data_IF_519011387060
#
_entry.id   IF_519011387060
#
_cell.length_a   1.000
_cell.length_b   1.000
_cell.length_c   1.000
_cell.angle_alpha   90.00
_cell.angle_beta   90.00
_cell.angle_gamma   90.00
#
_symmetry.space_group_name_H-M   'P 1'
#
loop_
_entity.id
_entity.type
_entity.pdbx_description
1 polymer ?
#
# COMPACT_ATOMS: atom_id res chain seq x y z
N UNK A 1 17.68 -23.11 -40.60
CA UNK A 1 16.18 -22.68 -39.69
C UNK A 1 16.40 -23.00 -38.17
N UNK A 2 17.65 -22.54 -37.45
CA UNK A 2 18.26 -22.90 -36.28
C UNK A 2 18.32 -21.11 -35.91
N UNK A 3 18.57 -19.96 -36.13
CA UNK A 3 19.39 -19.14 -36.36
C UNK A 3 18.25 -17.94 -35.89
N UNK A 4 17.19 -17.98 -36.31
CA UNK A 4 16.25 -17.21 -36.90
C UNK A 4 14.92 -17.19 -35.23
N UNK A 5 15.25 -18.91 -34.93
CA UNK A 5 14.63 -18.81 -33.85
C UNK A 5 15.12 -18.44 -32.17
N UNK A 6 16.33 -18.65 -32.40
CA UNK A 6 17.57 -18.22 -30.93
C UNK A 6 17.28 -16.30 -31.02
N UNK A 7 16.96 -16.05 -32.32
CA UNK A 7 17.61 -14.45 -31.81
C UNK A 7 15.63 -13.98 -31.32
N UNK A 8 14.98 -14.64 -31.97
CA UNK A 8 13.34 -14.03 -30.87
C UNK A 8 13.27 -14.37 -30.18
N UNK A 9 13.93 -15.65 -29.34
CA UNK A 9 13.72 -15.66 -28.05
C UNK A 9 14.41 -14.80 -27.08
N UNK A 10 15.62 -14.10 -27.97
CA UNK A 10 16.58 -13.29 -26.93
C UNK A 10 15.78 -11.64 -27.31
N UNK A 11 15.09 -11.39 -27.79
CA UNK A 11 14.11 -10.07 -27.93
C UNK A 11 13.13 -10.46 -27.23
N UNK A 12 12.43 -11.22 -26.84
CA UNK A 12 11.03 -11.10 -25.64
C UNK A 12 12.03 -11.71 -24.65
N UNK A 13 12.73 -11.95 -24.18
CA UNK A 13 13.49 -11.89 -22.90
C UNK A 13 13.76 -10.51 -22.44
N UNK A 14 14.23 -9.63 -23.35
CA UNK A 14 14.25 -7.98 -23.22
C UNK A 14 13.16 -7.19 -22.76
N UNK A 15 11.73 -7.85 -23.44
CA UNK A 15 10.66 -7.25 -22.82
C UNK A 15 10.00 -7.33 -21.63
N UNK A 16 10.97 -7.97 -20.91
CA UNK A 16 10.34 -8.53 -19.80
C UNK A 16 11.44 -7.72 -18.65
N UNK A 17 12.11 -6.79 -18.82
CA UNK A 17 12.72 -5.83 -17.74
C UNK A 17 11.42 -5.42 -17.39
N UNK A 18 11.33 -5.18 -16.36
CA UNK A 18 10.10 -4.16 -16.04
C UNK A 18 10.56 -3.55 -15.53
N UNK A 19 9.78 -2.33 -16.55
CA UNK A 19 9.80 -1.04 -17.03
C UNK A 19 9.99 0.01 -15.80
N UNK A 20 11.13 0.31 -15.51
CA UNK A 20 11.50 1.66 -14.24
C UNK A 20 10.09 2.51 -15.07
N UNK A 21 10.23 3.35 -13.67
CA UNK A 21 8.86 4.32 -13.79
C UNK A 21 10.41 5.84 -13.81
N UNK A 22 9.49 6.10 -15.56
CA UNK A 22 9.91 7.36 -16.35
C UNK A 22 9.40 8.75 -15.68
N UNK A 23 8.25 8.83 -15.21
CA UNK A 23 7.36 10.24 -13.99
C UNK A 23 7.77 9.93 -12.73
N UNK A 24 7.94 10.95 -12.03
CA UNK A 24 8.22 10.87 -10.52
C UNK A 24 7.16 11.97 -10.20
N UNK A 25 6.39 11.98 -9.06
CA UNK A 25 5.90 13.11 -8.87
C UNK A 25 6.97 14.02 -7.76
N UNK A 26 6.56 14.90 -7.67
CA UNK A 26 7.30 15.52 -6.44
C UNK A 26 6.48 17.27 -5.90
N UNK A 27 7.02 17.89 -5.11
CA UNK A 27 6.00 18.71 -4.44
C UNK A 27 6.83 19.80 -4.26
N UNK A 28 6.32 20.82 -5.11
CA UNK A 28 7.29 22.03 -4.83
C UNK A 28 6.72 23.61 -4.39
N UNK A 29 7.00 23.85 -3.01
CA UNK A 29 6.22 25.09 -2.46
C UNK A 29 4.60 24.79 -2.02
N UNK A 30 4.67 23.23 -1.77
CA UNK A 30 3.18 22.45 -1.16
C UNK A 30 2.34 22.42 -2.84
N UNK A 31 2.55 22.63 -3.55
CA UNK A 31 1.54 21.97 -4.64
C UNK A 31 2.77 20.85 -5.68
N UNK A 32 1.53 20.44 -5.87
CA UNK A 32 2.13 18.70 -6.42
C UNK A 32 2.14 18.70 -8.38
N UNK A 33 3.08 18.25 -8.93
CA UNK A 33 3.36 18.18 -9.83
C UNK A 33 4.59 16.84 -9.88
N UNK A 34 4.99 16.36 -11.64
CA UNK A 34 5.18 15.22 -12.37
C UNK A 34 6.08 15.62 -13.22
N UNK A 35 7.37 15.17 -12.87
CA UNK A 35 8.59 15.46 -14.01
C UNK A 35 8.94 14.29 -14.72
N UNK A 36 9.71 14.23 -15.68
CA UNK A 36 10.55 12.78 -15.68
C UNK A 36 12.09 12.34 -15.17
N UNK A 37 12.42 11.39 -14.82
CA UNK A 37 13.49 10.94 -13.96
C UNK A 37 14.81 12.32 -14.97
N UNK A 38 14.59 12.86 -16.23
CA UNK A 38 16.06 13.52 -16.56
C UNK A 38 15.77 14.82 -15.93
N UNK A 39 14.53 15.30 -14.95
CA UNK A 39 14.43 16.44 -14.48
C UNK A 39 13.81 17.58 -14.98
N UNK A 40 12.73 17.18 -16.44
CA UNK A 40 12.23 18.26 -16.94
C UNK A 40 10.66 17.95 -16.30
N UNK A 41 10.02 19.12 -16.35
CA UNK A 41 8.62 19.21 -15.62
C UNK A 41 7.66 18.90 -16.39
N UNK A 42 6.79 17.34 -16.38
CA UNK A 42 5.99 17.16 -17.18
C UNK A 42 4.74 17.72 -17.07
N UNK A 43 4.38 17.30 -16.29
CA UNK A 43 2.71 18.17 -15.12
C UNK A 43 3.22 19.22 -14.38
N UNK A 44 3.06 20.58 -14.66
CA UNK A 44 3.16 21.22 -13.94
C UNK A 44 2.35 21.40 -12.23
N UNK A 45 3.17 22.21 -11.58
CA UNK A 45 2.50 22.17 -10.03
C UNK A 45 1.21 22.79 -9.91
N UNK A 46 0.67 22.35 -9.05
CA UNK A 46 -0.60 22.72 -9.24
C UNK A 46 -2.02 22.15 -9.62
N UNK A 47 -1.75 21.04 -10.45
CA UNK A 47 -1.87 19.91 -11.43
C UNK A 47 -2.81 19.25 -10.28
N UNK A 48 -2.43 18.57 -9.24
CA UNK A 48 -3.02 17.87 -8.71
C UNK A 48 -3.38 18.08 -7.47
N UNK A 49 -3.83 17.85 -6.73
CA UNK A 49 -4.51 18.13 -4.99
C UNK A 49 -3.80 17.22 -4.28
N UNK A 50 -3.62 16.05 -4.67
CA UNK A 50 -3.14 14.82 -3.70
C UNK A 50 -2.51 13.61 -5.03
N UNK A 51 -1.56 12.42 -4.59
CA UNK A 51 -1.37 11.28 -5.47
C UNK A 51 -0.93 10.69 -4.32
N UNK A 52 -1.76 9.18 -4.94
CA UNK A 52 -1.38 7.73 -4.18
C UNK A 52 -0.33 6.83 -4.54
N UNK A 53 0.64 6.48 -4.22
CA UNK A 53 1.42 5.23 -5.00
C UNK A 53 1.24 4.14 -5.35
N UNK A 54 1.26 3.53 -6.58
CA UNK A 54 0.79 2.07 -6.83
C UNK A 54 1.71 1.72 -7.28
N UNK A 55 1.77 0.11 -6.83
CA UNK A 55 2.75 -0.90 -7.35
C UNK A 55 4.21 -0.20 -7.61
N UNK A 56 4.79 0.18 -6.23
CA UNK A 56 6.29 0.59 -5.84
C UNK A 56 6.05 1.44 -7.17
N UNK A 57 5.65 2.81 -7.47
CA UNK A 57 6.03 3.78 -8.10
C UNK A 57 5.55 3.67 -9.74
N UNK A 58 5.14 2.42 -10.21
CA UNK A 58 4.53 2.14 -11.39
C UNK A 58 3.34 2.95 -12.32
N UNK A 59 3.05 3.48 -11.00
CA UNK A 59 1.49 4.85 -11.38
C UNK A 59 1.29 5.37 -10.31
N UNK A 60 0.33 6.26 -10.51
CA UNK A 60 0.08 6.85 -9.26
C UNK A 60 -1.33 7.11 -9.67
N UNK A 61 -2.58 7.08 -8.18
CA UNK A 61 -3.43 7.30 -8.61
C UNK A 61 -4.07 8.88 -7.86
N UNK A 62 -4.31 9.67 -8.96
CA UNK A 62 -4.17 11.48 -9.18
C UNK A 62 -5.34 12.13 -9.04
N UNK A 63 -5.59 13.19 -8.02
CA UNK A 63 -7.14 13.92 -7.64
C UNK A 63 -6.83 15.35 -8.42
N UNK A 64 -7.17 15.63 -10.00
CA UNK A 64 -7.32 16.76 -10.80
C UNK A 64 -8.42 17.62 -9.94
N UNK A 65 -7.29 18.59 -9.97
CA UNK A 65 -7.68 19.84 -9.23
C UNK A 65 -9.38 20.41 -10.29
N UNK A 66 -8.75 20.17 -11.82
CA UNK A 66 -10.06 20.42 -12.74
C UNK A 66 -11.38 19.41 -12.45
N UNK A 67 -11.15 18.17 -12.19
CA UNK A 67 -11.97 17.28 -12.02
C UNK A 67 -12.75 17.33 -11.20
N UNK A 68 -14.03 17.39 -10.74
CA UNK A 68 -14.76 17.31 -9.66
C UNK A 68 -15.09 16.09 -9.69
N UNK A 69 -14.35 15.39 -7.75
CA UNK A 69 -14.81 14.16 -8.35
C UNK A 69 -14.14 12.87 -8.59
N UNK A 70 -13.26 13.32 -9.12
CA UNK A 70 -12.29 12.20 -9.82
C UNK A 70 -11.11 12.01 -9.22
N UNK A 71 -10.80 10.77 -9.11
CA UNK A 71 -9.46 10.40 -9.33
C UNK A 71 -9.26 9.24 -10.68
N UNK A 72 -8.22 9.32 -11.35
CA UNK A 72 -7.50 8.46 -12.32
C UNK A 72 -6.38 8.14 -12.18
N UNK A 73 -5.76 6.84 -12.85
CA UNK A 73 -4.41 5.82 -12.87
C UNK A 73 -3.68 7.17 -13.39
N UNK A 74 -2.56 7.50 -13.10
CA UNK A 74 -1.58 8.09 -14.11
C UNK A 74 -0.39 7.07 -14.00
N UNK A 75 0.12 6.62 -15.38
CA UNK A 75 0.81 5.63 -15.52
C UNK A 75 2.66 5.97 -15.71
N UNK A 76 3.03 6.00 -14.96
CA UNK A 76 4.79 6.69 -14.18
C UNK A 76 5.39 5.78 -15.81
N UNK A 77 5.01 4.78 -16.29
CA UNK A 77 6.31 4.55 -16.89
C UNK A 77 5.71 5.41 -18.53
N UNK A 78 4.81 4.85 -19.27
CA UNK A 78 4.37 5.81 -20.71
C UNK A 78 4.02 7.21 -20.21
N UNK A 79 3.65 7.93 -18.90
CA UNK A 79 3.41 9.29 -19.00
C UNK A 79 1.91 9.49 -19.47
N UNK A 80 1.13 8.20 -19.66
CA UNK A 80 -0.29 8.69 -19.80
C UNK A 80 -0.89 8.46 -18.45
N UNK A 81 -2.07 9.50 -18.74
CA UNK A 81 -3.29 9.07 -17.88
C UNK A 81 -4.14 8.06 -18.38
N UNK A 82 -4.63 7.18 -17.69
CA UNK A 82 -5.10 6.39 -17.98
C UNK A 82 -6.35 7.12 -17.81
N UNK A 83 -7.61 7.12 -19.10
CA UNK A 83 -8.71 7.47 -18.90
C UNK A 83 -9.34 6.55 -17.95
N UNK A 84 -9.64 5.50 -17.73
CA UNK A 84 -10.25 4.52 -17.40
C UNK A 84 -10.74 4.54 -15.90
N UNK A 85 -10.31 5.61 -15.34
CA UNK A 85 -11.62 5.69 -14.10
C UNK A 85 -11.80 7.53 -13.83
N UNK A 86 -13.40 6.60 -14.00
CA UNK A 86 -14.57 8.16 -13.59
C UNK A 86 -14.79 7.92 -12.46
N UNK A 87 -14.29 7.84 -11.22
CA UNK A 87 -15.02 7.59 -9.79
C UNK A 87 -13.93 8.30 -8.73
N UNK A 88 -14.12 8.53 -7.43
CA UNK A 88 -13.69 8.77 -6.36
C UNK A 88 -13.18 7.66 -5.81
N UNK A 89 -11.07 7.83 -5.13
CA UNK A 89 -10.39 6.40 -4.24
C UNK A 89 -11.52 6.55 -3.21
N UNK A 90 -11.92 5.82 -2.45
CA UNK A 90 -11.75 5.08 -0.99
C UNK A 90 -10.48 5.53 -0.26
N UNK A 91 -10.26 6.57 -0.21
CA UNK A 91 -9.32 7.13 0.80
C UNK A 91 -8.88 5.91 1.98
N UNK A 92 -10.03 6.00 2.46
CA UNK A 92 -9.82 5.27 3.96
C UNK A 92 -9.69 3.91 3.57
N UNK A 93 -10.00 2.65 2.73
CA UNK A 93 -10.36 1.55 2.44
C UNK A 93 -9.20 1.01 2.22
N UNK A 94 -7.59 1.86 1.77
CA UNK A 94 -6.42 1.56 1.32
C UNK A 94 -6.69 0.65 0.31
N UNK A 95 -5.06 0.32 0.18
CA UNK A 95 -4.89 -1.07 -0.95
C UNK A 95 -5.00 -2.42 -0.76
N UNK A 96 -5.60 -2.96 -1.75
CA UNK A 96 -6.36 -4.75 -0.55
C UNK A 96 -5.83 -5.42 -1.54
N UNK A 97 -4.12 -6.09 -1.31
CA UNK A 97 -3.62 -7.18 -1.63
C UNK A 97 -4.54 -8.66 -1.87
N UNK A 98 -4.29 -9.02 -3.38
CA UNK A 98 -5.39 -10.44 -3.29
C UNK A 98 -4.50 -11.04 -4.62
N UNK A 99 -3.41 -12.45 -4.30
CA UNK A 99 -3.07 -12.76 -4.69
C UNK A 99 -1.61 -11.99 -5.30
N UNK A 100 -1.85 -11.89 -6.62
CA UNK A 100 -0.33 -11.02 -6.65
C UNK A 100 -0.59 -9.60 -7.51
N UNK A 101 -2.39 -9.23 -6.90
CA UNK A 101 -2.79 -8.03 -7.82
C UNK A 101 -2.93 -7.00 -6.34
N UNK A 102 -3.14 -6.03 -6.37
CA UNK A 102 -3.63 -5.15 -5.38
C UNK A 102 -4.54 -3.95 -6.24
N UNK A 103 -5.88 -4.22 -5.22
CA UNK A 103 -6.93 -3.49 -5.83
C UNK A 103 -6.95 -1.96 -5.28
N UNK A 104 -7.82 -1.46 -5.94
CA UNK A 104 -8.10 0.10 -5.51
C UNK A 104 -9.57 0.51 -5.05
N UNK A 105 -10.33 1.07 -3.86
CA UNK A 105 -11.69 0.92 -4.07
C UNK A 105 -11.98 2.56 -4.30
N UNK A 106 -12.92 2.77 -5.29
CA UNK A 106 -13.58 3.49 -6.26
C UNK A 106 -14.74 3.88 -5.48
N UNK A 107 -15.45 4.84 -5.72
CA UNK A 107 -16.97 5.26 -6.21
C UNK A 107 -17.06 5.87 -7.05
N UNK A 108 -17.32 5.51 -8.07
CA UNK A 108 -17.94 5.19 -9.63
C UNK A 108 -19.41 5.11 -9.38
N UNK A 109 -20.07 5.89 -10.17
CA UNK A 109 -21.59 5.90 -11.08
C UNK A 109 -22.77 5.66 -9.72
N UNK A 110 -22.39 6.14 -8.69
CA UNK A 110 -23.51 5.65 -7.97
C UNK A 110 -23.32 3.54 -7.21
N UNK A 111 -22.36 3.15 -7.37
CA UNK A 111 -21.77 1.87 -6.41
C UNK A 111 -20.15 1.79 -6.39
N UNK A 112 -19.73 0.93 -5.87
CA UNK A 112 -18.52 0.65 -5.56
C UNK A 112 -17.96 0.02 -6.93
N UNK A 113 -16.34 0.49 -7.07
CA UNK A 113 -15.76 0.02 -8.20
C UNK A 113 -14.34 -0.23 -7.38
N UNK A 114 -13.85 -2.07 -7.63
CA UNK A 114 -12.51 -1.93 -8.06
C UNK A 114 -11.88 -2.06 -8.88
N UNK A 115 -10.39 -1.78 -8.63
CA UNK A 115 -9.58 -1.60 -9.90
C UNK A 115 -8.33 -1.94 -8.94
N UNK A 116 -7.12 -2.28 -10.10
CA UNK A 116 -5.76 -2.91 -10.05
C UNK A 116 -5.40 -2.05 -11.48
N UNK A 117 -3.88 -1.43 -11.03
CA UNK A 117 -2.83 -1.21 -12.47
C UNK A 117 -3.33 -1.90 -13.75
N UNK A 118 -3.51 -1.15 -14.47
CA UNK A 118 -3.68 -1.98 -15.60
C UNK A 118 -4.42 -3.29 -16.08
N UNK A 119 -5.66 -2.48 -15.52
CA UNK A 119 -6.98 -3.73 -15.66
C UNK A 119 -7.92 -2.73 -15.83
N UNK A 120 -9.02 -3.55 -16.13
CA UNK A 120 -10.47 -2.79 -15.87
C UNK A 120 -11.13 -2.89 -15.33
N UNK A 121 -11.72 -1.93 -15.25
CA UNK A 121 -12.47 -1.92 -13.57
C UNK A 121 -13.37 -2.98 -13.34
N UNK A 122 -13.90 -3.28 -12.30
CA UNK A 122 -14.67 -3.94 -11.82
C UNK A 122 -15.67 -3.52 -10.72
N UNK A 123 -17.18 -3.04 -11.61
CA UNK A 123 -18.15 -2.68 -10.85
C UNK A 123 -18.88 -3.65 -9.85
N UNK A 124 -19.21 -3.45 -8.58
CA UNK A 124 -19.70 -4.02 -7.71
C UNK A 124 -21.45 -3.74 -7.87
N UNK A 125 -22.02 -5.02 -7.30
CA UNK A 125 -23.62 -4.98 -7.47
C UNK A 125 -24.50 -3.89 -6.67
N UNK A 126 -23.45 -3.33 -5.73
CA UNK A 126 -24.37 -2.33 -4.98
C UNK A 126 -22.96 -1.38 -4.05
N UNK A 127 -23.49 -0.05 -3.55
CA UNK A 127 -22.03 0.73 -3.40
C UNK A 127 -22.17 0.26 -1.90
N UNK A 128 -21.06 -0.16 -1.63
CA UNK A 128 -20.39 -0.72 -0.30
C UNK A 128 -19.87 1.01 0.24
N UNK A 129 -19.95 1.04 1.81
CA UNK A 129 -19.52 1.87 2.92
C UNK A 129 -17.81 1.51 3.01
N UNK A 130 -17.21 0.45 2.91
CA UNK A 130 -16.08 0.17 2.96
C UNK A 130 -15.73 -1.46 2.42
N UNK A 131 -14.77 -1.43 1.89
CA UNK A 131 -14.04 -2.79 1.45
C UNK A 131 -13.02 -3.29 2.16
N UNK A 132 -12.67 -4.13 3.30
CA UNK A 132 -11.76 -4.62 3.90
C UNK A 132 -11.17 -5.88 3.30
N UNK A 133 -9.82 -6.16 3.31
CA UNK A 133 -9.43 -6.86 3.53
C UNK A 133 -9.81 -7.62 4.86
N UNK A 134 -9.80 -8.91 5.08
CA UNK A 134 -10.06 -9.35 5.87
C UNK A 134 -8.41 -9.65 7.10
N UNK A 135 -8.57 -8.06 7.65
CA UNK A 135 -7.63 -7.15 7.62
C UNK A 135 -6.21 -7.50 8.49
N UNK A 136 -5.79 -8.21 8.26
CA UNK A 136 -4.17 -9.16 8.85
C UNK A 136 -3.87 -9.59 7.42
N UNK A 137 -3.80 -9.06 6.35
CA UNK A 137 -3.67 -9.71 4.74
C UNK A 137 -1.87 -10.15 5.15
N UNK A 138 -1.59 -10.99 5.80
CA UNK A 138 0.05 -11.70 5.39
C UNK A 138 -0.22 -13.25 4.86
N UNK A 139 -1.92 -13.53 4.90
CA UNK A 139 -1.58 -14.68 4.31
C UNK A 139 -2.57 -14.89 3.30
N UNK A 140 -3.46 -14.00 2.45
CA UNK A 140 -3.71 -13.81 1.66
C UNK A 140 -2.73 -14.61 0.58
N UNK A 141 -1.78 -14.28 0.56
CA UNK A 141 -0.66 -14.35 -0.28
C UNK A 141 -0.27 -15.87 -0.11
N UNK A 142 -0.38 -16.82 0.69
CA UNK A 142 -0.31 -18.26 0.57
C UNK A 142 -1.83 -19.03 0.67
N UNK A 143 -2.73 -18.53 1.05
CA UNK A 143 -4.00 -19.47 0.72
C UNK A 143 -4.04 -19.29 -0.80
N UNK A 144 -3.54 -20.81 -1.61
CA UNK A 144 -3.45 -21.28 -2.72
C UNK A 144 -5.38 -21.13 -3.43
N UNK A 145 -5.90 -20.25 -3.84
CA UNK A 145 -6.92 -20.32 -4.71
C UNK A 145 -7.92 -20.21 -4.35
N UNK A 146 -7.98 -18.72 -3.13
CA UNK A 146 -9.61 -18.65 -2.62
C UNK A 146 -9.25 -17.80 -1.70
N UNK A 147 -9.41 -16.44 -2.40
CA UNK A 147 -9.35 -14.88 -1.17
C UNK A 147 -10.98 -14.77 -1.03
N UNK A 148 -11.16 -14.16 0.38
CA UNK A 148 -12.67 -13.20 0.84
C UNK A 148 -12.47 -11.94 1.27
N UNK A 149 -12.64 -11.31 0.77
CA UNK A 149 -13.13 -9.80 1.69
C UNK A 149 -14.57 -9.59 1.56
N UNK A 150 -14.28 -8.92 3.00
CA UNK A 150 -15.61 -8.24 3.65
C UNK A 150 -16.16 -6.48 3.04
N UNK A 151 -16.84 -7.08 2.94
CA UNK A 151 -17.99 -5.63 1.78
C UNK A 151 -19.35 -4.39 3.22
N UNK A 152 -19.12 -4.07 4.03
CA UNK A 152 -19.63 -3.22 4.65
C UNK A 152 -20.76 -2.27 4.05
N UNK A 153 -21.97 -3.28 3.87
CA UNK A 153 -23.07 -2.56 3.30
C UNK A 153 -23.86 -1.04 4.00
N UNK A 154 -24.96 -0.19 3.94
CA UNK A 154 -25.24 0.90 4.09
C UNK A 154 -26.01 1.00 5.70
N UNK A 155 -26.70 -0.87 5.55
CA UNK A 155 -27.17 -0.98 6.73
C UNK A 155 -26.12 -1.57 7.83
N UNK A 156 -25.05 -1.55 7.97
CA UNK A 156 -23.90 -2.06 8.85
C UNK A 156 -24.11 -3.73 9.05
N UNK A 157 -24.62 -4.00 7.77
CA UNK A 157 -24.41 -5.66 7.65
C UNK A 157 -23.03 -5.49 6.75
N UNK A 158 -23.19 -6.76 6.17
CA UNK A 158 -22.17 -7.28 5.77
C UNK A 158 -21.94 -8.72 4.61
N UNK A 159 -21.54 -8.32 3.09
CA UNK A 159 -21.78 -9.43 2.36
C UNK A 159 -20.31 -9.88 2.56
N UNK A 160 -19.88 -11.23 2.09
CA UNK A 160 -18.35 -11.72 1.69
C UNK A 160 -18.46 -11.72 -0.14
N UNK A 161 -17.38 -10.86 -0.18
CA UNK A 161 -16.60 -11.69 -1.52
C UNK A 161 -15.52 -12.06 -1.99
N UNK A 162 -15.80 -12.62 -2.71
CA UNK A 162 -14.87 -13.70 -3.72
C UNK A 162 -13.97 -12.73 -5.28
N UNK A 163 -12.90 -12.60 -4.62
CA UNK A 163 -11.88 -11.44 -6.02
C UNK A 163 -12.52 -12.20 -7.27
N UNK A 164 -11.42 -13.50 -6.81
CA UNK A 164 -11.28 -14.42 -8.47
C UNK A 164 -12.72 -14.87 -9.23
N UNK A 165 -14.05 -14.43 -8.70
CA UNK A 165 -15.03 -14.78 -9.00
C UNK A 165 -15.61 -12.78 -9.27
N UNK A 166 -14.92 -11.81 -9.87
CA UNK A 166 -15.06 -10.92 -9.95
C UNK A 166 -15.64 -10.03 -9.20
N UNK A 167 -15.49 -10.08 -7.77
CA UNK A 167 -16.20 -9.84 -6.25
C UNK A 167 -17.54 -10.28 -6.43
N UNK A 168 -18.15 -11.03 -6.29
CA UNK A 168 -19.21 -11.83 -6.25
C UNK A 168 -19.53 -12.28 -4.76
N UNK A 169 -20.37 -12.39 -4.47
CA UNK A 169 -20.86 -12.26 -3.24
C UNK A 169 -21.42 -13.49 -2.95
N UNK A 170 -21.04 -14.42 -1.68
CA UNK A 170 -20.86 -15.60 -1.24
C UNK A 170 -22.93 -16.18 -1.13
N UNK A 171 -23.48 -16.53 -1.52
CA UNK A 171 -25.18 -16.99 -1.12
C UNK A 171 -25.28 -17.20 -0.37
N UNK A 172 -24.80 -18.33 0.62
CA UNK A 172 -25.05 -19.09 1.67
C UNK A 172 -24.92 -18.84 3.02
N UNK A 173 -24.81 -17.65 3.46
CA UNK A 173 -24.04 -16.59 4.68
C UNK A 173 -25.48 -16.30 4.83
N UNK A 174 -25.55 -16.55 6.42
CA UNK A 174 -26.76 -15.68 7.61
C UNK A 174 -26.60 -14.43 7.18
N UNK A 175 -27.40 -13.71 7.53
CA UNK A 175 -27.43 -12.05 7.84
C UNK A 175 -26.29 -11.92 8.74
N UNK A 176 -25.34 -10.92 8.62
CA UNK A 176 -24.68 -10.95 10.25
C UNK A 176 -24.15 -8.98 10.23
N UNK A 177 -24.02 -8.52 11.07
CA UNK A 177 -23.91 -7.27 11.28
C UNK A 177 -22.25 -6.59 11.93
N UNK A 178 -21.19 -8.30 12.11
CA UNK A 178 -19.71 -8.47 12.48
C UNK A 178 -19.63 -9.69 12.76
N UNK A 179 -18.44 -9.71 12.06
CA UNK A 179 -16.96 -11.23 11.94
C UNK A 179 -16.02 -11.06 12.76
N UNK A 180 -15.40 -12.35 12.90
CA UNK A 180 -14.46 -12.31 13.67
C UNK A 180 -13.27 -13.14 12.91
N UNK A 181 -12.02 -13.46 12.85
CA UNK A 181 -10.71 -14.70 12.47
C UNK A 181 -11.14 -15.88 13.72
N UNK A 182 -10.80 -16.73 13.24
CA UNK A 182 -10.31 -17.89 13.91
C UNK A 182 -9.26 -18.62 13.30
N UNK A 183 -7.45 -18.25 14.06
CA UNK A 183 -6.35 -18.97 13.94
C UNK A 183 -6.05 -19.94 14.47
N UNK A 184 -5.57 -21.18 14.08
CA UNK A 184 -5.08 -22.23 15.04
C UNK A 184 -3.56 -21.68 15.61
N UNK A 185 -3.94 -22.41 16.97
CA UNK A 185 -2.62 -22.41 17.47
C UNK A 185 -1.71 -23.51 17.62
N UNK A 186 -0.22 -23.34 17.27
CA UNK A 186 0.72 -24.69 17.76
C UNK A 186 1.46 -24.19 18.53
N UNK A 187 2.00 -25.42 19.66
CA UNK A 187 2.91 -24.82 20.17
C UNK A 187 4.64 -24.83 19.78
N UNK A 188 4.94 -24.86 18.21
CA UNK A 188 5.88 -25.30 17.39
C UNK A 188 6.17 -24.43 16.42
N UNK A 189 4.89 -23.86 15.80
CA UNK A 189 4.45 -23.26 14.19
C UNK A 189 4.13 -21.84 14.02
N UNK A 190 4.13 -21.40 13.59
CA UNK A 190 3.35 -20.32 12.91
C UNK A 190 1.38 -20.42 12.74
N UNK A 191 0.32 -19.31 13.59
CA UNK A 191 -0.59 -19.51 13.40
C UNK A 191 -1.17 -19.76 12.32
N UNK A 192 -2.19 -20.69 12.01
CA UNK A 192 -2.60 -20.21 10.59
C UNK A 192 -4.04 -20.29 10.83
N UNK A 193 -4.49 -19.54 9.42
CA UNK A 193 -6.21 -19.39 9.50
C UNK A 193 -6.95 -20.82 9.15
N UNK A 194 -8.14 -20.28 10.07
CA UNK A 194 -8.89 -22.07 10.29
C UNK A 194 -10.37 -21.69 9.63
N UNK A 195 -10.93 -20.05 9.75
CA UNK A 195 -12.42 -20.25 9.72
C UNK A 195 -12.61 -18.44 10.40
N UNK A 196 -13.36 -18.09 10.85
CA UNK A 196 -14.17 -17.03 10.98
C UNK A 196 -15.16 -16.92 11.55
N UNK A 197 -16.02 -16.64 12.25
CA UNK A 197 -17.46 -16.41 13.02
C UNK A 197 -18.19 -15.06 12.48
N UNK A 198 -19.75 -15.48 12.66
CA UNK A 198 -20.30 -14.39 12.22
C UNK A 198 -21.46 -14.69 13.23
N UNK A 199 -21.41 -12.60 13.71
CA UNK A 199 -22.77 -12.41 14.66
C UNK A 199 -23.07 -11.10 14.35
N UNK A 200 -23.77 -10.78 15.62
CA UNK A 200 -24.55 -9.26 15.64
C UNK A 200 -23.25 -8.28 16.41
N UNK A 201 -23.58 -6.88 15.91
CA UNK A 201 -21.96 -6.39 16.50
C UNK A 201 -21.91 -6.13 17.83
N UNK A 202 -22.87 -6.54 18.63
CA UNK A 202 -22.91 -6.47 20.09
C UNK A 202 -22.28 -7.89 20.91
N UNK A 203 -22.62 -8.99 19.55
CA UNK A 203 -21.78 -10.19 20.01
C UNK A 203 -20.04 -10.11 19.80
N UNK A 204 -19.52 -9.25 18.69
CA UNK A 204 -18.22 -9.17 18.34
C UNK A 204 -18.27 -7.75 18.30
N UNK A 205 -17.67 -7.28 18.99
CA UNK A 205 -17.55 -5.86 19.11
C UNK A 205 -16.14 -5.42 18.37
N UNK A 206 -16.18 -4.52 17.15
CA UNK A 206 -15.20 -4.71 16.43
C UNK A 206 -14.84 -3.26 16.79
N UNK A 207 -14.05 -2.54 17.90
CA UNK A 207 -13.03 -1.47 17.72
C UNK A 207 -11.93 -1.81 18.38
N UNK A 208 -10.48 -2.77 17.61
CA UNK A 208 -9.47 -2.88 18.34
C UNK A 208 -9.53 -3.15 20.12
N UNK A 209 -9.89 -4.32 20.34
CA UNK A 209 -9.67 -4.67 21.86
C UNK A 209 -9.35 -6.08 22.36
N UNK A 210 -8.93 -7.49 21.47
CA UNK A 210 -8.82 -8.29 22.75
C UNK A 210 -7.24 -7.83 22.98
N UNK A 211 -6.27 -7.52 22.61
CA UNK A 211 -5.03 -6.92 22.76
C UNK A 211 -5.67 -5.72 24.40
N UNK A 212 -6.54 -5.36 24.46
CA UNK A 212 -7.27 -4.45 25.55
C UNK A 212 -8.23 -5.02 26.59
N UNK A 213 -8.30 -5.96 26.41
CA UNK A 213 -9.32 -7.08 26.92
C UNK A 213 -11.05 -6.74 26.64
N UNK A 214 -10.88 -7.03 25.11
CA UNK A 214 -12.29 -7.17 24.48
C UNK A 214 -12.86 -8.43 25.22
N UNK A 215 -14.36 -7.66 25.79
CA UNK A 215 -15.22 -9.10 26.67
C UNK A 215 -15.47 -10.11 25.67
N UNK A 216 -15.29 -11.72 26.04
CA UNK A 216 -15.77 -12.21 25.47
C UNK A 216 -16.82 -12.19 25.43
N UNK A 217 -18.20 -12.40 24.60
CA UNK A 217 -19.53 -12.14 24.78
C UNK A 217 -20.15 -13.63 24.88
N UNK A 218 -21.33 -13.43 25.56
CA UNK A 218 -21.81 -14.96 26.10
C UNK A 218 -22.78 -14.90 24.88
N UNK A 219 -23.26 -13.80 24.34
CA UNK A 219 -23.95 -13.75 23.01
C UNK A 219 -23.78 -15.35 21.79
N UNK A 220 -24.62 -15.54 21.01
CA UNK A 220 -24.05 -17.09 19.91
C UNK A 220 -23.90 -16.19 18.99
N UNK A 221 -22.95 -17.18 18.23
CA UNK A 221 -22.56 -16.25 17.04
C UNK A 221 -22.31 -17.79 16.17
N UNK A 222 -22.18 -17.87 15.06
CA UNK A 222 -22.27 -18.74 13.27
C UNK A 222 -20.43 -18.79 13.30
N UNK A 223 -20.16 -20.28 13.27
CA UNK A 223 -18.76 -20.67 13.15
C UNK A 223 -18.79 -21.32 11.88
N UNK A 224 -17.23 -20.67 11.34
CA UNK A 224 -17.48 -21.12 9.69
C UNK A 224 -15.90 -21.53 9.87
N UNK A 225 -15.40 -22.34 8.48
CA UNK A 225 -14.25 -22.71 8.80
C UNK A 225 -14.36 -22.38 7.13
N UNK A 226 -12.89 -22.06 6.43
CA UNK A 226 -12.22 -21.37 5.59
C UNK A 226 -12.97 -21.61 4.26
N UNK A 227 -13.59 -22.66 4.54
CA UNK A 227 -14.28 -23.49 2.69
C UNK A 227 -15.40 -23.22 3.37
N UNK A 228 -16.18 -21.41 3.81
CA UNK A 228 -17.21 -20.91 4.30
C UNK A 228 -18.66 -22.70 4.65
N UNK A 229 -17.93 -23.71 5.07
CA UNK A 229 -19.11 -24.38 5.71
C UNK A 229 -18.91 -24.18 7.25
N UNK A 230 -20.01 -24.26 7.38
CA UNK A 230 -21.29 -23.96 8.69
C UNK A 230 -20.61 -25.23 9.83
N UNK A 231 -19.50 -25.13 10.71
CA UNK A 231 -18.99 -25.95 11.87
C UNK A 231 -20.46 -26.45 12.95
N UNK A 232 -20.77 -24.74 12.99
CA UNK A 232 -22.06 -24.60 14.46
C UNK A 232 -22.07 -23.82 14.57
N UNK A 233 -22.72 -23.81 16.00
CA UNK A 233 -23.04 -21.96 16.38
C UNK A 233 -22.86 -22.52 17.96
N UNK A 234 -21.85 -21.51 18.49
CA UNK A 234 -20.81 -21.43 20.13
C UNK A 234 -21.29 -20.06 20.20
N UNK A 235 -20.93 -19.80 21.93
CA UNK A 235 -21.05 -18.70 22.30
C UNK A 235 -19.87 -18.23 22.17
N UNK A 236 -19.72 -16.08 21.58
CA UNK A 236 -18.62 -15.77 21.56
C UNK A 236 -17.02 -15.70 22.40
N UNK A 237 -16.56 -17.41 22.26
CA UNK A 237 -15.70 -17.19 23.67
C UNK A 237 -14.45 -18.55 23.10
N UNK A 238 -13.66 -18.53 23.13
CA UNK A 238 -12.16 -19.15 22.87
C UNK A 238 -12.73 -20.77 22.84
N UNK A 239 -13.14 -21.15 23.70
CA UNK A 239 -13.49 -22.53 24.64
C UNK A 239 -14.17 -23.31 23.61
N UNK A 240 -15.56 -22.28 23.53
CA UNK A 240 -16.76 -22.83 22.87
C UNK A 240 -16.46 -23.00 21.56
N UNK A 241 -15.50 -22.21 20.73
CA UNK A 241 -15.11 -21.88 19.34
C UNK A 241 -14.57 -23.14 18.84
N UNK A 242 -13.17 -23.56 19.62
CA UNK A 242 -12.33 -24.26 20.16
C UNK A 242 -12.38 -25.51 20.11
N UNK A 243 -14.11 -25.61 20.28
CA UNK A 243 -14.48 -27.18 20.53
C UNK A 243 -15.24 -27.69 19.08
N UNK A 244 -15.61 -26.50 18.03
CA UNK A 244 -16.58 -26.93 16.84
C UNK A 244 -15.04 -27.24 15.94
N UNK A 245 -13.95 -26.42 16.01
CA UNK A 245 -12.76 -26.53 15.35
C UNK A 245 -11.73 -28.08 15.60
N UNK A 246 -12.28 -28.62 16.76
CA UNK A 246 -11.56 -30.00 17.40
C UNK A 246 -9.51 -29.42 17.57
N UNK A 247 -9.56 -28.23 18.36
CA UNK A 247 -8.12 -27.64 18.33
C UNK A 247 -8.18 -26.51 18.35
N UNK A 248 -7.17 -25.54 19.79
CA UNK A 248 -6.44 -24.47 20.21
C UNK A 248 -7.00 -23.68 19.04
N UNK A 249 -7.72 -22.54 19.52
CA UNK A 249 -7.65 -21.73 18.66
C UNK A 249 -7.83 -20.38 19.75
N UNK A 250 -7.19 -19.10 18.70
CA UNK A 250 -7.49 -17.83 18.87
C UNK A 250 -8.09 -17.13 18.36
N UNK A 251 -9.01 -16.07 18.89
CA UNK A 251 -9.49 -15.06 18.03
C UNK A 251 -8.28 -14.05 18.06
N UNK A 252 -8.43 -13.08 17.02
CA UNK A 252 -7.66 -11.70 17.42
C UNK A 252 -8.49 -10.50 17.02
N UNK A 253 -9.38 -10.41 17.18
CA UNK A 253 -10.08 -9.47 16.32
C UNK A 253 -9.33 -8.87 15.61
N UNK A 254 -10.03 -7.91 14.30
CA UNK A 254 -9.08 -7.43 13.24
C UNK A 254 -8.17 -5.98 13.85
N UNK A 255 -7.01 -6.32 14.10
CA UNK A 255 -5.81 -5.34 14.19
C UNK A 255 -4.40 -5.34 13.57
N UNK A 256 -4.47 -4.21 13.15
CA UNK A 256 -3.92 -2.84 12.05
C UNK A 256 -2.87 -3.77 11.92
N UNK A 257 -2.07 -3.65 10.24
CA UNK A 257 -0.94 -3.81 9.55
C UNK A 257 -0.04 -2.95 10.89
N UNK A 258 0.98 -3.52 10.78
CA UNK A 258 2.06 -2.87 11.34
C UNK A 258 2.63 -1.53 10.41
N UNK A 259 2.93 -0.27 10.75
CA UNK A 259 3.14 0.57 10.00
C UNK A 259 3.55 0.21 8.70
N UNK A 260 2.89 -0.06 7.78
CA UNK A 260 3.64 0.20 6.03
C UNK A 260 4.68 1.66 6.67
N UNK A 261 5.93 1.53 6.75
CA UNK A 261 7.17 2.21 6.79
C UNK A 261 7.17 3.16 5.96
N UNK A 262 6.09 3.41 5.05
CA UNK A 262 5.97 4.00 4.24
C UNK A 262 6.85 6.10 4.05
N UNK A 263 7.12 6.63 5.60
CA UNK A 263 8.04 7.29 5.55
C UNK A 263 8.33 6.64 7.38
N UNK A 264 9.53 6.55 7.36
CA UNK A 264 10.88 6.34 8.89
C UNK A 264 11.29 7.96 8.57
N UNK A 265 11.02 8.39 9.48
CA UNK A 265 11.88 9.94 10.04
C UNK A 265 12.96 9.90 10.57
N UNK A 266 14.10 9.95 9.82
CA UNK A 266 15.48 9.82 10.15
C UNK A 266 16.15 10.64 11.03
N UNK A 267 16.39 10.47 12.63
CA UNK A 267 16.72 11.65 13.12
C UNK A 267 17.95 11.94 13.52
N UNK A 268 19.06 12.79 13.35
CA UNK A 268 20.39 13.32 13.48
C UNK A 268 21.04 12.83 14.50
N UNK A 269 20.70 13.04 15.41
CA UNK A 269 21.29 12.29 16.90
C UNK A 269 23.06 12.54 17.02
N UNK A 270 23.34 13.37 16.07
CA UNK A 270 25.28 13.99 15.65
C UNK A 270 25.78 12.28 15.49
N UNK A 271 24.50 11.40 14.56
CA UNK A 271 25.00 10.46 14.20
C UNK A 271 25.19 9.96 13.06
N UNK A 272 26.32 9.44 12.01
CA UNK A 272 26.29 9.14 10.81
C UNK A 272 25.18 8.19 10.86
N UNK A 273 24.80 7.95 9.39
CA UNK A 273 23.53 7.02 8.96
C UNK A 273 24.37 6.43 7.77
N UNK A 274 24.38 5.07 7.80
CA UNK A 274 25.29 4.84 6.39
C UNK A 274 24.10 4.16 5.64
N UNK A 275 23.51 4.50 4.42
CA UNK A 275 22.47 4.26 3.76
C UNK A 275 22.93 2.89 2.69
N UNK A 276 23.99 2.95 2.27
CA UNK A 276 24.51 1.73 1.57
C UNK A 276 26.40 1.81 1.65
N UNK A 277 26.89 1.06 0.83
CA UNK A 277 28.79 1.28 0.58
C UNK A 277 28.97 2.85 0.01
N UNK A 278 27.97 3.59 -0.70
CA UNK A 278 28.44 4.65 -1.85
C UNK A 278 27.85 5.62 -0.87
N UNK A 279 26.67 5.96 -0.11
CA UNK A 279 25.92 7.16 -0.01
C UNK A 279 25.58 7.02 1.60
N UNK A 280 25.33 7.89 2.14
CA UNK A 280 25.32 8.29 3.56
C UNK A 280 24.92 9.68 4.10
N UNK A 281 23.94 9.69 5.18
CA UNK A 281 24.12 10.87 5.74
C UNK A 281 24.88 10.93 6.83
N UNK A 282 25.75 12.07 7.05
CA UNK A 282 26.45 12.87 7.82
C UNK A 282 25.91 13.85 8.49
N UNK A 283 25.95 14.07 10.09
CA UNK A 283 26.32 15.44 10.28
C UNK A 283 26.47 16.75 9.96
N UNK A 284 25.56 17.82 10.05
CA UNK A 284 26.32 19.03 9.09
C UNK A 284 27.22 19.62 10.40
N UNK A 285 28.59 20.03 9.47
CA UNK A 285 29.29 20.56 10.22
C UNK A 285 29.09 21.99 11.20
N UNK A 286 27.89 23.16 10.33
CA UNK A 286 27.28 24.20 11.29
C UNK A 286 26.52 24.08 12.27
N UNK A 287 25.55 22.87 11.56
CA UNK A 287 24.83 22.36 12.27
C UNK A 287 24.12 20.81 12.89
N UNK A 288 24.96 20.31 13.88
CA UNK A 288 25.23 18.84 14.38
C UNK A 288 23.17 18.28 14.17
N UNK A 289 22.35 19.07 14.51
CA UNK A 289 20.88 18.48 14.37
C UNK A 289 20.35 18.50 13.24
N UNK A 290 21.58 18.23 12.07
CA UNK A 290 21.15 18.25 10.72
C UNK A 290 21.68 17.24 9.92
N UNK A 291 21.07 16.49 9.23
CA UNK A 291 21.92 15.83 8.49
C UNK A 291 22.25 15.85 6.99
N UNK A 292 23.64 15.69 6.03
CA UNK A 292 23.50 15.64 4.80
C UNK A 292 23.67 14.40 4.46
N UNK A 293 23.16 14.43 3.13
CA UNK A 293 23.47 13.54 1.93
C UNK A 293 24.66 13.88 1.47
N UNK A 294 25.30 12.76 1.31
CA UNK A 294 26.92 12.84 0.63
C UNK A 294 27.55 11.30 0.23
N UNK A 295 28.54 11.76 -0.92
CA UNK A 295 29.15 10.26 -1.84
C UNK A 295 29.92 9.77 -0.97
N UNK A 296 30.03 8.89 -0.40
CA UNK A 296 31.45 7.82 1.07
C UNK A 296 32.77 8.16 -0.61
N UNK A 297 32.50 7.86 -1.28
CA UNK A 297 33.80 7.56 -1.94
C UNK A 297 33.99 8.23 -2.94
N UNK A 298 33.24 9.73 -3.15
CA UNK A 298 33.69 11.34 -3.49
C UNK A 298 34.22 11.99 -2.05
N UNK A 299 35.11 11.46 -1.22
CA UNK A 299 35.43 12.71 -0.34
C UNK A 299 34.22 12.87 0.74
N UNK A 300 33.16 12.36 0.53
CA UNK A 300 31.71 12.88 1.39
C UNK A 300 31.25 14.05 0.76
N UNK A 301 31.94 14.50 -0.67
CA UNK A 301 30.99 15.49 -1.47
C UNK A 301 29.36 15.60 -1.24
N UNK A 302 28.72 16.65 -1.43
CA UNK A 302 27.53 16.82 -0.96
C UNK A 302 26.94 16.20 -2.01
N UNK A 303 25.78 15.24 -2.13
CA UNK A 303 24.65 15.16 -3.05
C UNK A 303 23.85 15.92 -3.33
N UNK A 304 23.04 16.94 -2.32
CA UNK A 304 22.23 17.76 -2.55
C UNK A 304 23.22 18.94 -1.87
N UNK A 305 23.01 20.14 -2.27
CA UNK A 305 23.60 21.74 -1.67
C UNK A 305 23.48 22.10 -0.25
N UNK A 306 23.92 23.13 0.29
CA UNK A 306 23.68 23.52 1.89
C UNK A 306 22.17 23.68 2.13
N UNK A 307 20.93 23.22 1.53
CA UNK A 307 19.50 22.93 1.93
C UNK A 307 19.09 23.06 2.94
N UNK A 308 17.93 23.56 3.54
CA UNK A 308 17.02 23.04 4.46
C UNK A 308 16.83 21.74 4.48
N UNK A 309 17.43 20.28 4.50
CA UNK A 309 16.43 19.34 4.40
C UNK A 309 16.57 18.08 5.05
N UNK A 310 15.19 17.91 5.37
CA UNK A 310 15.15 16.29 5.92
C UNK A 310 15.10 15.65 5.71
N UNK A 311 14.95 13.98 5.86
CA UNK A 311 15.46 12.45 5.54
C UNK A 311 14.61 11.48 5.78
N UNK A 312 13.83 10.87 4.99
CA UNK A 312 12.86 10.06 5.67
C UNK A 312 12.95 8.60 4.81
N UNK A 313 13.24 7.67 5.22
CA UNK A 313 13.20 6.21 4.76
C UNK A 313 11.83 6.19 3.64
N UNK A 314 12.03 5.98 2.57
CA UNK A 314 10.33 5.25 2.16
C UNK A 314 10.54 3.83 1.85
N UNK A 315 9.79 3.30 2.43
CA UNK A 315 9.43 1.73 2.35
C UNK A 315 7.91 1.22 0.90
N UNK A 316 9.02 0.81 0.24
CA UNK A 316 8.06 0.05 -0.95
C UNK A 316 7.84 -1.51 -0.39
N UNK A 317 6.84 -2.39 -1.43
CA UNK A 317 6.34 -3.52 -1.20
C UNK A 317 7.58 -4.50 -1.05
N UNK A 318 8.34 -4.42 -1.72
CA UNK A 318 9.61 -4.80 -1.87
C UNK A 318 10.63 -4.58 -0.64
N UNK A 319 10.67 -3.22 -0.07
CA UNK A 319 11.81 -2.90 0.35
C UNK A 319 11.30 -1.72 1.24
N UNK A 320 11.86 -2.16 2.85
CA UNK A 320 11.95 -1.25 4.06
C UNK A 320 12.16 -0.16 3.99
N UNK A 321 13.31 -0.19 2.94
CA UNK A 321 14.58 1.41 2.90
C UNK A 321 14.32 1.50 1.63
N UNK A 322 13.46 1.28 0.54
CA UNK A 322 13.85 1.33 -0.76
C UNK A 322 14.50 2.60 -1.00
N UNK A 323 14.34 4.10 -0.70
CA UNK A 323 14.83 5.33 -1.19
C UNK A 323 14.61 6.59 0.16
N UNK A 324 15.39 7.71 -0.14
CA UNK A 324 14.72 8.92 0.85
C UNK A 324 13.85 9.54 -0.35
N UNK A 325 12.87 10.21 1.17
CA UNK A 325 12.18 11.44 0.75
C UNK A 325 13.02 12.38 1.62
N UNK A 326 13.31 13.35 0.62
CA UNK A 326 13.83 14.81 0.73
C UNK A 326 13.03 15.77 0.76
N UNK A 327 12.58 16.46 1.76
CA UNK A 327 11.93 17.26 2.12
C UNK A 327 12.68 18.37 2.31
N UNK A 328 12.26 19.74 2.33
CA UNK A 328 12.68 21.01 2.47
C UNK A 328 11.88 21.90 3.25
N UNK A 329 12.75 21.87 4.41
CA UNK A 329 11.86 22.74 5.30
C UNK A 329 11.22 23.48 5.74
N UNK A 330 12.35 24.13 4.90
CA UNK A 330 10.91 26.06 4.93
C UNK A 330 10.38 25.92 3.41
N UNK A 331 10.53 25.40 2.39
CA UNK A 331 9.40 25.83 1.14
C UNK A 331 8.51 24.76 1.36
N UNK A 332 8.66 23.64 2.13
CA UNK A 332 7.43 22.18 2.20
C UNK A 332 7.64 21.38 1.10
N UNK A 333 8.67 21.67 -0.21
CA UNK A 333 8.97 20.94 -1.05
C UNK A 333 9.37 19.61 -0.74
N UNK A 334 8.97 18.77 -1.61
CA UNK A 334 9.46 16.92 -1.50
C UNK A 334 9.52 16.54 -2.73
N UNK A 335 10.94 15.82 -2.74
CA UNK A 335 10.98 15.17 -3.85
C UNK A 335 12.03 13.63 -3.19
N UNK A 336 12.42 13.02 -4.21
CA UNK A 336 13.21 11.73 -4.17
C UNK A 336 14.62 11.46 -4.30
N UNK A 337 15.46 10.37 -3.20
CA UNK A 337 17.02 10.06 -3.78
C UNK A 337 16.52 8.74 -3.84
N UNK A 338 16.83 7.79 -4.72
CA UNK A 338 16.97 6.51 -4.51
C UNK A 338 18.66 5.91 -4.64
N UNK A 339 19.07 5.86 -3.70
CA UNK A 339 20.60 4.91 -3.24
C UNK A 339 21.03 3.77 -4.06
N UNK A 340 19.75 3.05 -4.22
CA UNK A 340 20.40 1.95 -4.66
C UNK A 340 20.20 1.38 -6.16
N UNK A 341 19.29 2.72 -6.68
CA UNK A 341 18.53 2.45 -8.21
C UNK A 341 17.56 1.40 -8.17
N UNK A 342 16.63 1.21 -7.41
CA UNK A 342 15.80 0.27 -7.99
C UNK A 342 14.72 0.52 -8.45
N UNK A 343 13.96 2.32 -8.41
CA UNK A 343 12.93 2.32 -8.65
C UNK A 343 13.59 3.35 -9.87
N UNK A 344 14.29 4.33 -9.53
CA UNK A 344 14.84 5.87 -9.99
C UNK A 344 15.82 5.66 -10.32
N UNK A 345 17.17 6.64 -11.41
CA UNK A 345 18.01 6.37 -11.64
C UNK A 345 19.15 6.50 -10.08
N UNK A 346 20.25 5.67 -9.44
CA UNK A 346 20.53 5.52 -8.38
C UNK A 346 21.82 6.55 -8.77
N UNK A 347 21.09 7.47 -7.14
CA UNK A 347 22.35 8.67 -7.17
C UNK A 347 21.95 9.83 -7.45
N UNK A 348 20.76 9.59 -8.30
CA UNK A 348 20.57 11.03 -8.65
C UNK A 348 19.29 11.71 -7.73
N UNK A 349 19.48 13.26 -7.34
CA UNK A 349 18.36 13.58 -6.81
C UNK A 349 17.03 13.66 -7.52
N UNK A 350 15.68 13.26 -7.45
CA UNK A 350 14.70 13.74 -8.19
C UNK A 350 13.89 15.39 -7.76
N UNK A 351 15.04 15.73 -8.67
CA UNK A 351 14.34 17.32 -8.31
C UNK A 351 14.37 17.96 -9.55
N UNK A 352 13.22 18.49 -10.08
CA UNK A 352 13.69 19.28 -11.50
C UNK A 352 14.70 20.41 -11.80
N UNK A 353 15.12 20.28 -12.84
CA UNK A 353 16.53 21.16 -13.37
C UNK A 353 16.04 22.30 -12.87
N UNK A 354 15.06 22.89 -13.35
CA UNK A 354 14.62 24.35 -13.12
C UNK A 354 13.97 24.49 -11.66
N UNK A 355 14.41 24.17 -10.85
CA UNK A 355 14.63 23.92 -9.26
C UNK A 355 15.36 23.68 -8.25
N UNK A 356 16.68 23.37 -8.93
CA UNK A 356 17.66 22.95 -8.60
C UNK A 356 18.55 24.43 -7.77
N UNK A 357 17.40 25.33 -7.43
CA UNK A 357 18.57 26.82 -6.70
C UNK A 357 19.59 26.21 -5.42
N UNK A 358 19.24 25.38 -5.00
CA UNK A 358 20.03 25.11 -3.75
C UNK A 358 21.33 24.58 -4.36
N UNK A 359 22.00 24.05 -5.45
CA UNK A 359 22.97 23.81 -5.75
C UNK A 359 23.85 25.22 -5.98
N UNK A 360 23.66 26.20 -5.90
CA UNK A 360 24.57 27.64 -6.46
C UNK A 360 25.26 28.16 -5.15
N UNK A 361 24.88 27.67 -4.16
CA UNK A 361 25.08 28.65 -2.80
C UNK A 361 26.61 27.87 -2.15
N UNK A 362 27.51 27.23 -3.20
CA UNK A 362 28.83 26.73 -2.57
C UNK A 362 29.37 27.88 -2.23
#
# INVERSE_FOLDING_TARGET
MKLILTLVTLFVAHFVSAQKPRYVPFQYQGEISIMDVDGNTFVGPGTFNDYHVVGDFKAYIVWDQRLTDQDFFFNAISGQGEDDIAGRLDRECGALAVGDRTFYHFWAEGASAMVSYGTDVLYLPQRYLKIEPNRQAWDNENLPDKHFVWAKKRDYTYDVLLPEQQFKAVENLPEFTSYDLVFGTSETGAMQLKGFVLGSWEAIERKFGQMYGIPQSDSVVTVYDVDFKKLGTAVYREKEISALFTEEIQLRGSLVPPPQIIHQVINSEGTTVELNDEYRLIPNTADSKRLVLVNAKKNNEPVLGAGDFDYRYFSTKEDAKALLQVRHGKSGSIFFFDFNGTFFPKGVPMIPKDKMEWKSNQ
#
